data_IF_629221564975
#
_entry.id   IF_629221564975
#
_cell.length_a   1.000
_cell.length_b   1.000
_cell.length_c   1.000
_cell.angle_alpha   90.00
_cell.angle_beta   90.00
_cell.angle_gamma   90.00
#
_symmetry.space_group_name_H-M   'P 1'
#
loop_
_entity.id
_entity.type
_entity.pdbx_description
1 polymer ?
#
# COMPACT_ATOMS: atom_id res chain seq x y z
N UNK A 1 -9.24 -1.18 -24.49
CA UNK A 1 -9.24 -1.03 -25.93
C UNK A 1 -8.45 0.55 -25.94
N UNK A 2 -7.97 0.29 -26.74
CA UNK A 2 -6.53 0.90 -26.75
C UNK A 2 -6.31 2.22 -28.07
N UNK A 3 -7.19 2.13 -28.94
CA UNK A 3 -7.37 2.90 -30.44
C UNK A 3 -7.77 4.06 -30.11
N UNK A 4 -8.59 4.88 -29.70
CA UNK A 4 -9.00 5.60 -29.09
C UNK A 4 -7.83 7.06 -28.80
N UNK A 5 -6.69 6.33 -27.54
CA UNK A 5 -5.56 7.02 -26.96
C UNK A 5 -4.73 6.94 -28.00
N UNK A 6 -4.56 5.57 -28.64
CA UNK A 6 -3.24 5.34 -29.15
C UNK A 6 -3.11 5.88 -30.71
N UNK A 7 -3.94 5.50 -31.16
CA UNK A 7 -4.17 5.90 -32.73
C UNK A 7 -4.72 7.10 -33.21
N UNK A 8 -6.05 7.35 -32.65
CA UNK A 8 -7.19 8.61 -33.10
C UNK A 8 -6.68 9.63 -32.76
N UNK A 9 -5.70 9.66 -31.34
CA UNK A 9 -4.85 11.03 -31.01
C UNK A 9 -3.67 11.50 -31.37
N UNK A 10 -3.13 9.95 -32.19
CA UNK A 10 -1.84 10.86 -33.56
C UNK A 10 -1.63 10.59 -34.15
N UNK A 11 -3.10 10.32 -35.13
CA UNK A 11 -3.81 10.59 -36.22
C UNK A 11 -3.65 11.97 -36.62
N UNK A 12 -3.58 13.31 -35.87
CA UNK A 12 -3.87 14.65 -36.30
C UNK A 12 -2.55 14.86 -36.44
N UNK A 13 -1.62 14.26 -35.80
CA UNK A 13 -0.07 14.49 -36.12
C UNK A 13 0.39 14.72 -37.55
N UNK A 14 -0.09 12.92 -37.87
CA UNK A 14 0.29 12.76 -39.61
C UNK A 14 -0.25 14.00 -40.30
N UNK A 15 -1.45 14.23 -39.81
CA UNK A 15 -2.49 15.12 -40.92
C UNK A 15 -1.49 16.41 -41.27
N UNK A 16 -0.41 16.96 -40.07
CA UNK A 16 0.14 18.10 -40.34
C UNK A 16 1.51 17.64 -41.61
N UNK A 17 0.96 16.45 -41.83
CA UNK A 17 2.37 16.08 -42.86
C UNK A 17 1.59 15.93 -44.47
N UNK A 18 0.10 15.73 -43.94
CA UNK A 18 -0.35 15.17 -45.65
C UNK A 18 -0.48 13.87 -45.62
N UNK A 19 0.23 12.94 -44.56
CA UNK A 19 0.22 11.70 -44.30
C UNK A 19 -0.90 11.00 -43.53
N UNK A 20 -2.18 11.40 -42.97
CA UNK A 20 -2.81 10.36 -42.30
C UNK A 20 -3.15 8.94 -42.88
N UNK A 21 -2.96 8.49 -44.04
CA UNK A 21 -2.80 7.42 -44.79
C UNK A 21 -2.15 6.66 -44.58
N UNK A 22 -0.86 7.22 -44.37
CA UNK A 22 0.89 6.44 -44.03
C UNK A 22 0.60 5.66 -42.30
N UNK A 23 -0.77 5.93 -41.44
CA UNK A 23 -0.63 5.65 -40.24
C UNK A 23 -1.54 4.74 -40.12
N UNK A 24 -1.48 3.14 -40.10
CA UNK A 24 -2.80 2.08 -39.26
C UNK A 24 -3.25 2.08 -38.50
N UNK A 25 -4.00 1.05 -38.02
CA UNK A 25 -4.51 0.65 -36.89
C UNK A 25 -4.69 -1.03 -37.59
N UNK A 26 -4.61 -1.86 -36.53
CA UNK A 26 -4.75 -3.05 -36.75
C UNK A 26 -4.90 -3.71 -35.50
N UNK A 27 -6.10 -4.46 -35.28
CA UNK A 27 -6.38 -4.94 -34.03
C UNK A 27 -6.63 -6.97 -34.46
N UNK A 28 -5.61 -7.01 -33.92
CA UNK A 28 -5.48 -9.12 -34.21
C UNK A 28 -6.71 -9.14 -33.14
N UNK A 29 -7.94 -9.76 -33.52
CA UNK A 29 -9.00 -10.47 -33.02
C UNK A 29 -9.00 -12.19 -32.47
N UNK A 30 -7.58 -12.80 -33.45
CA UNK A 30 -7.53 -14.28 -33.41
C UNK A 30 -6.42 -14.43 -33.33
N UNK A 31 -5.54 -15.27 -32.40
CA UNK A 31 -6.13 -15.34 -30.99
C UNK A 31 -6.03 -14.39 -30.53
N UNK A 32 -6.02 -13.16 -30.23
CA UNK A 32 -6.48 -12.12 -30.17
C UNK A 32 -6.00 -11.75 -28.24
N UNK A 33 -4.95 -12.81 -28.53
CA UNK A 33 -4.02 -12.90 -26.87
C UNK A 33 -2.80 -12.06 -26.47
N UNK A 34 -2.35 -11.84 -27.36
CA UNK A 34 -0.58 -11.36 -27.37
C UNK A 34 -0.47 -11.01 -28.92
N UNK A 35 0.17 -9.62 -28.52
CA UNK A 35 0.91 -9.01 -29.98
C UNK A 35 2.36 -9.41 -30.79
N UNK A 36 2.44 -10.46 -30.20
CA UNK A 36 3.62 -11.33 -31.16
C UNK A 36 3.42 -12.64 -31.94
N UNK A 37 1.74 -12.39 -32.44
CA UNK A 37 1.14 -13.45 -32.84
C UNK A 37 1.16 -13.38 -34.52
N UNK A 38 0.93 -14.49 -35.11
CA UNK A 38 1.32 -14.49 -36.62
C UNK A 38 0.38 -13.46 -37.11
N UNK A 39 -0.82 -13.45 -36.69
CA UNK A 39 -1.47 -12.16 -38.03
C UNK A 39 -0.62 -10.51 -37.73
N UNK A 40 -0.49 -10.36 -36.42
CA UNK A 40 0.26 -9.07 -36.06
C UNK A 40 1.59 -8.72 -36.59
N UNK A 41 2.53 -10.00 -36.66
CA UNK A 41 3.67 -10.22 -37.67
C UNK A 41 3.28 -10.08 -38.61
N UNK A 42 2.37 -10.78 -40.16
CA UNK A 42 2.28 -10.58 -41.02
C UNK A 42 1.46 -9.20 -41.53
N UNK A 43 0.32 -8.32 -40.40
CA UNK A 43 0.30 -6.92 -40.53
C UNK A 43 1.37 -5.77 -40.59
N UNK A 44 2.71 -6.36 -39.54
CA UNK A 44 3.39 -5.90 -39.32
C UNK A 44 4.87 -5.49 -40.58
N UNK A 45 4.81 -6.86 -41.16
CA UNK A 45 5.51 -7.32 -42.26
C UNK A 45 5.01 -6.40 -43.66
N UNK A 46 3.58 -6.40 -43.90
CA UNK A 46 2.90 -5.54 -44.56
C UNK A 46 2.96 -3.82 -44.71
N UNK A 47 2.93 -3.56 -43.75
CA UNK A 47 3.43 -1.93 -43.12
C UNK A 47 4.32 -1.73 -43.99
N UNK A 48 5.58 -2.46 -43.43
CA UNK A 48 6.49 -2.22 -43.60
C UNK A 48 7.11 -2.56 -45.11
N UNK A 49 6.66 -3.15 -45.79
CA UNK A 49 6.75 -3.76 -47.69
C UNK A 49 6.61 -2.28 -48.15
N UNK A 50 5.04 -1.45 -47.60
CA UNK A 50 4.01 -0.44 -48.20
C UNK A 50 5.01 0.79 -47.89
N UNK A 51 5.01 1.14 -46.42
CA UNK A 51 5.63 2.56 -46.13
C UNK A 51 7.51 2.16 -46.18
N UNK A 52 8.13 1.50 -46.22
CA UNK A 52 9.43 1.52 -46.52
C UNK A 52 9.98 1.20 -47.88
N UNK A 53 9.18 1.21 -48.71
CA UNK A 53 9.32 0.48 -50.19
C UNK A 53 10.10 -0.52 -50.17
N UNK A 54 9.77 -1.56 -49.28
CA UNK A 54 10.43 -2.90 -49.37
C UNK A 54 9.96 -4.04 -50.07
N UNK A 55 9.91 -5.16 -50.56
CA UNK A 55 10.00 -6.44 -51.40
C UNK A 55 8.59 -6.60 -50.40
N UNK A 56 7.12 -7.01 -50.83
CA UNK A 56 6.31 -7.47 -50.04
C UNK A 56 6.25 -8.78 -49.48
N UNK A 57 6.21 -9.02 -48.32
CA UNK A 57 6.57 -10.19 -47.21
C UNK A 57 4.95 -10.38 -46.77
N UNK A 58 4.42 -11.56 -47.97
CA UNK A 58 2.83 -12.01 -47.80
C UNK A 58 2.80 -13.27 -46.63
N UNK A 59 3.91 -13.85 -46.39
CA UNK A 59 4.04 -14.71 -45.67
C UNK A 59 4.64 -14.48 -44.43
N UNK A 60 4.95 -15.44 -43.44
CA UNK A 60 5.88 -15.87 -42.52
C UNK A 60 7.29 -15.96 -42.43
N UNK A 61 7.96 -15.17 -42.34
CA UNK A 61 9.24 -15.01 -42.25
C UNK A 61 10.13 -16.94 -41.53
N UNK A 62 10.43 -17.81 -42.29
CA UNK A 62 10.96 -19.19 -41.19
C UNK A 62 12.36 -18.55 -40.81
N UNK A 63 11.88 -18.66 -39.07
CA UNK A 63 13.10 -18.41 -38.03
C UNK A 63 12.99 -19.69 -37.00
N UNK A 64 12.40 -20.22 -37.31
CA UNK A 64 12.48 -21.55 -36.19
C UNK A 64 13.71 -21.81 -35.76
N UNK A 65 13.96 -22.40 -37.26
CA UNK A 65 15.76 -22.88 -36.84
C UNK A 65 16.70 -21.76 -36.18
N UNK A 66 16.10 -20.35 -35.93
CA UNK A 66 16.79 -18.91 -35.49
C UNK A 66 16.55 -19.69 -33.98
N UNK A 67 15.82 -19.91 -33.77
CA UNK A 67 15.37 -20.17 -32.38
C UNK A 67 16.22 -20.98 -31.65
N UNK A 68 17.01 -20.94 -30.60
CA UNK A 68 17.90 -21.57 -29.56
C UNK A 68 17.39 -22.12 -29.01
N UNK A 69 17.29 -23.26 -28.45
CA UNK A 69 16.46 -23.97 -27.31
C UNK A 69 17.41 -23.76 -26.16
N UNK A 70 16.68 -23.26 -24.06
CA UNK A 70 16.89 -23.02 -23.33
C UNK A 70 18.26 -23.28 -23.21
N UNK A 71 19.27 -24.75 -23.39
CA UNK A 71 20.44 -24.71 -22.77
C UNK A 71 21.31 -23.65 -23.87
N UNK A 72 20.92 -23.48 -24.61
CA UNK A 72 21.78 -22.40 -25.85
C UNK A 72 21.83 -21.17 -25.48
N UNK A 73 20.52 -20.73 -25.08
CA UNK A 73 20.30 -19.60 -24.24
C UNK A 73 21.25 -18.97 -22.79
N UNK A 74 20.83 -20.53 -22.04
CA UNK A 74 21.53 -20.12 -20.66
C UNK A 74 22.75 -19.46 -20.74
N UNK A 75 22.37 -18.05 -20.40
CA UNK A 75 23.93 -17.55 -19.78
C UNK A 75 23.74 -17.49 -18.22
N UNK A 76 24.24 -18.63 -17.38
CA UNK A 76 24.09 -19.14 -16.39
C UNK A 76 24.65 -17.52 -15.50
N UNK A 77 24.15 -17.35 -14.31
CA UNK A 77 24.25 -16.45 -13.75
C UNK A 77 25.40 -17.10 -12.43
N UNK A 78 26.33 -15.96 -11.71
CA UNK A 78 27.32 -15.97 -10.74
C UNK A 78 26.75 -16.95 -9.45
N UNK A 79 27.49 -17.96 -9.48
CA UNK A 79 26.79 -19.10 -8.41
C UNK A 79 26.14 -18.29 -7.17
N UNK A 80 26.72 -16.84 -6.74
CA UNK A 80 26.46 -16.19 -5.76
C UNK A 80 25.80 -14.96 -5.95
N UNK A 81 25.07 -14.68 -7.15
CA UNK A 81 24.19 -14.04 -7.51
C UNK A 81 23.21 -13.16 -6.69
N UNK A 82 22.98 -12.24 -5.92
CA UNK A 82 22.32 -11.60 -5.21
C UNK A 82 20.50 -11.66 -5.59
N UNK A 83 19.75 -12.15 -5.61
CA UNK A 83 18.58 -11.27 -5.70
C UNK A 83 18.02 -10.43 -5.11
N UNK A 84 16.84 -9.67 -5.27
CA UNK A 84 16.71 -8.06 -4.82
C UNK A 84 16.23 -8.50 -3.29
N UNK A 85 15.73 -9.83 -3.34
CA UNK A 85 15.00 -10.11 -1.92
C UNK A 85 16.45 -10.59 -1.09
N UNK A 86 16.92 -11.03 -1.79
CA UNK A 86 18.79 -11.60 -1.08
C UNK A 86 19.63 -10.07 -0.72
N UNK A 87 19.82 -9.61 -1.38
CA UNK A 87 20.40 -7.83 -1.13
C UNK A 87 19.24 -7.24 -0.16
N UNK A 88 18.37 -6.78 -0.03
CA UNK A 88 17.70 -6.83 0.98
C UNK A 88 17.78 -7.63 2.36
N UNK A 89 17.43 -8.82 2.67
CA UNK A 89 17.94 -9.27 3.30
C UNK A 89 19.46 -8.92 4.48
N UNK A 90 20.07 -9.06 3.38
CA UNK A 90 21.80 -8.38 3.61
C UNK A 90 21.47 -6.95 4.47
N UNK A 91 20.92 -6.30 3.53
CA UNK A 91 21.53 -4.54 3.86
C UNK A 91 20.20 -4.69 5.38
N UNK A 92 19.28 -5.43 5.72
CA UNK A 92 18.62 -5.42 6.74
C UNK A 92 19.25 -6.30 7.90
N UNK A 93 19.88 -7.14 7.74
CA UNK A 93 20.73 -7.73 8.52
C UNK A 93 21.90 -6.81 9.50
N UNK A 94 22.59 -6.04 8.38
CA UNK A 94 23.32 -4.43 8.84
C UNK A 94 23.16 -3.86 9.47
N UNK A 95 21.57 -3.37 9.55
CA UNK A 95 21.05 -2.22 10.59
C UNK A 95 21.44 -2.63 11.74
N UNK A 96 22.06 -1.04 12.25
CA UNK A 96 22.53 -1.33 13.39
C UNK A 96 21.68 0.03 14.21
N UNK A 97 20.78 0.10 15.28
CA UNK A 97 20.23 0.93 15.89
C UNK A 97 20.81 1.14 17.40
N UNK A 98 20.84 2.33 17.68
CA UNK A 98 21.30 2.49 19.19
C UNK A 98 20.21 2.54 19.85
N UNK A 99 20.35 1.75 21.16
CA UNK A 99 19.82 1.33 22.38
C UNK A 99 18.83 2.12 22.86
N UNK A 100 17.22 2.55 23.07
CA UNK A 100 16.25 3.26 23.67
C UNK A 100 17.09 3.41 25.38
N UNK A 101 17.21 4.64 25.95
CA UNK A 101 17.83 5.00 27.06
C UNK A 101 16.27 4.34 28.06
N UNK A 102 16.85 3.58 28.96
CA UNK A 102 16.54 3.17 30.49
C UNK A 102 15.87 4.51 31.32
N UNK A 103 16.89 5.61 31.01
CA UNK A 103 16.26 6.86 31.90
C UNK A 103 15.37 7.54 31.08
N UNK A 104 13.90 7.89 32.11
CA UNK A 104 13.29 8.41 31.50
C UNK A 104 13.04 9.82 31.16
N UNK A 105 13.74 10.85 31.67
CA UNK A 105 14.14 11.89 31.12
C UNK A 105 14.50 12.23 29.19
N UNK A 106 16.19 11.11 29.57
CA UNK A 106 16.77 10.81 28.19
C UNK A 106 15.63 10.39 27.53
N UNK A 107 14.62 9.52 27.50
CA UNK A 107 13.59 8.91 26.56
C UNK A 107 12.88 9.54 26.28
N UNK A 108 11.87 10.11 27.30
CA UNK A 108 11.22 11.79 26.39
C UNK A 108 11.78 12.71 25.72
N UNK A 109 13.22 13.22 25.96
CA UNK A 109 14.14 13.89 24.58
C UNK A 109 14.57 12.87 23.62
N UNK A 110 14.66 11.87 23.50
CA UNK A 110 14.44 11.14 22.74
C UNK A 110 13.91 10.38 21.83
N UNK A 111 12.26 10.47 21.99
CA UNK A 111 10.83 10.52 21.56
C UNK A 111 10.51 11.33 20.96
N UNK A 112 10.81 12.49 21.44
CA UNK A 112 10.38 13.78 20.49
C UNK A 112 11.53 13.74 19.69
N UNK A 113 12.86 13.58 19.49
CA UNK A 113 13.71 13.50 18.23
C UNK A 113 12.89 12.72 16.87
N UNK A 114 12.82 11.27 17.55
CA UNK A 114 12.42 9.98 16.79
C UNK A 114 10.96 10.64 16.45
N UNK A 115 10.11 11.59 17.03
CA UNK A 115 9.14 11.91 16.08
C UNK A 115 9.12 13.08 14.96
N UNK A 116 9.92 13.63 14.85
CA UNK A 116 10.59 14.23 14.38
C UNK A 116 11.05 13.53 12.88
N UNK A 117 11.84 12.46 13.27
CA UNK A 117 12.23 11.87 12.34
C UNK A 117 11.27 10.98 11.46
N UNK A 118 10.41 10.68 11.88
CA UNK A 118 9.32 9.80 11.53
C UNK A 118 8.43 10.62 10.55
N UNK A 119 8.13 11.95 11.35
CA UNK A 119 7.18 12.98 10.45
C UNK A 119 7.82 13.03 9.08
N UNK A 120 9.32 13.28 9.18
CA UNK A 120 9.89 14.07 7.66
C UNK A 120 9.75 12.25 7.16
N UNK A 121 10.22 11.34 7.41
CA UNK A 121 10.17 9.53 6.70
C UNK A 121 9.01 9.23 5.96
N UNK A 122 7.93 9.34 6.87
CA UNK A 122 6.61 8.61 6.50
C UNK A 122 6.01 10.17 5.34
N UNK A 123 6.92 11.18 5.67
CA UNK A 123 6.15 12.62 4.47
C UNK A 123 4.86 12.96 5.02
N UNK A 124 4.42 12.44 6.81
CA UNK A 124 2.82 13.08 7.30
C UNK A 124 2.75 14.51 6.79
N UNK A 125 1.46 14.75 6.16
CA UNK A 125 0.94 15.21 5.93
C UNK A 125 -0.30 15.81 6.85
N UNK A 126 -1.05 16.60 7.30
CA UNK A 126 -2.56 16.18 8.40
C UNK A 126 -2.89 16.85 7.55
N UNK A 127 -4.01 15.75 7.45
CA UNK A 127 -5.81 16.23 6.82
C UNK A 127 -6.78 16.72 7.36
N UNK A 128 -7.27 17.17 7.15
CA UNK A 128 -8.74 17.72 7.41
C UNK A 128 -10.11 17.23 6.89
N UNK A 129 -11.12 16.50 7.58
CA UNK A 129 -12.51 16.14 6.99
C UNK A 129 -13.30 17.40 6.20
N UNK A 130 -12.90 17.60 5.21
CA UNK A 130 -13.91 18.85 4.58
C UNK A 130 -15.31 18.25 4.09
N UNK A 131 -16.02 17.26 3.83
CA UNK A 131 -16.61 16.99 3.57
C UNK A 131 -17.28 15.37 4.27
N UNK A 132 -18.43 15.48 5.17
CA UNK A 132 -19.06 14.04 5.96
C UNK A 132 -19.95 13.97 5.13
N UNK A 133 -19.91 12.55 4.28
CA UNK A 133 -21.23 11.67 3.67
C UNK A 133 -21.22 10.19 4.15
N UNK A 134 -21.77 9.42 3.51
CA UNK A 134 -21.18 7.83 3.58
C UNK A 134 -19.62 7.34 3.33
N UNK A 135 -19.35 8.78 2.83
CA UNK A 135 -17.86 8.70 2.59
C UNK A 135 -17.28 10.01 3.65
N UNK A 136 -16.23 9.91 4.36
CA UNK A 136 -15.85 11.13 4.52
C UNK A 136 -14.55 11.89 3.26
N UNK A 137 -13.92 12.99 2.77
CA UNK A 137 -13.49 13.13 1.77
C UNK A 137 -12.60 14.12 2.39
N UNK A 138 -11.44 13.82 2.78
CA UNK A 138 -10.27 14.55 3.41
C UNK A 138 -9.51 16.02 2.39
N UNK A 139 -9.06 16.98 2.86
CA UNK A 139 -8.33 18.38 2.48
C UNK A 139 -7.56 17.62 1.47
N UNK A 140 -6.74 16.51 1.14
CA UNK A 140 -5.88 16.13 0.15
C UNK A 140 -6.80 15.55 -1.25
N UNK A 141 -7.97 15.80 -1.03
CA UNK A 141 -8.86 15.04 -2.25
C UNK A 141 -9.20 13.59 -2.04
N UNK A 142 -8.21 12.76 -0.83
CA UNK A 142 -8.55 11.33 -0.99
C UNK A 142 -9.52 10.91 0.37
N UNK A 143 -9.96 9.86 0.28
CA UNK A 143 -11.14 9.38 1.19
C UNK A 143 -10.79 8.47 2.20
N UNK A 144 -11.43 8.04 3.15
CA UNK A 144 -11.50 7.29 4.22
C UNK A 144 -13.34 6.91 4.69
N UNK A 145 -13.75 5.43 4.89
CA UNK A 145 -15.11 5.18 5.15
C UNK A 145 -14.74 4.65 6.32
N UNK A 146 -15.57 5.35 6.93
CA UNK A 146 -16.02 4.91 8.62
C UNK A 146 -18.01 4.62 9.10
N UNK A 147 -18.02 3.22 9.89
CA UNK A 147 -19.66 3.21 10.71
C UNK A 147 -19.28 3.36 11.89
N UNK A 148 -20.14 4.47 12.42
CA UNK A 148 -20.05 5.15 14.03
C UNK A 148 -21.08 4.31 14.40
N UNK A 149 -21.12 2.90 15.48
CA UNK A 149 -22.00 2.07 16.10
C UNK A 149 -21.74 2.38 17.67
N UNK A 150 -23.16 2.53 18.04
CA UNK A 150 -23.37 2.91 19.32
C UNK A 150 -24.75 1.76 19.82
N UNK A 151 -25.15 1.56 21.62
CA UNK A 151 -26.03 0.76 21.37
C UNK A 151 -27.29 2.40 21.68
N UNK A 152 -28.37 2.61 21.82
CA UNK A 152 -29.48 3.54 21.53
C UNK A 152 -29.15 4.07 22.91
N UNK A 153 -28.81 3.58 24.15
CA UNK A 153 -28.76 3.78 25.38
C UNK A 153 -27.76 4.38 25.65
N UNK A 154 -26.28 4.14 24.83
CA UNK A 154 -24.78 4.39 25.44
C UNK A 154 -24.75 5.55 25.81
N UNK A 155 -24.20 6.20 26.54
CA UNK A 155 -24.21 7.43 27.19
C UNK A 155 -22.88 8.08 26.65
N UNK A 156 -23.10 10.04 26.23
CA UNK A 156 -21.82 10.26 25.16
C UNK A 156 -20.85 9.95 25.85
N UNK A 157 -20.38 9.74 26.87
CA UNK A 157 -19.40 10.07 27.46
C UNK A 157 -19.02 8.53 27.84
N UNK A 158 -19.11 7.41 26.23
CA UNK A 158 -18.86 5.83 26.95
C UNK A 158 -17.58 5.86 25.89
N UNK A 159 -16.97 5.22 26.50
CA UNK A 159 -15.52 4.85 25.89
C UNK A 159 -15.33 4.62 24.31
N UNK A 160 -14.82 4.81 23.48
CA UNK A 160 -14.39 5.10 22.49
C UNK A 160 -13.11 3.98 21.66
N UNK A 161 -13.76 3.05 21.30
CA UNK A 161 -12.51 2.20 20.06
C UNK A 161 -12.93 2.60 18.43
N UNK A 162 -11.75 2.87 18.10
CA UNK A 162 -11.45 2.77 16.56
C UNK A 162 -11.31 1.56 16.56
N UNK A 163 -11.80 0.95 15.36
CA UNK A 163 -11.47 -0.34 14.76
C UNK A 163 -11.07 -0.82 13.23
N UNK A 164 -10.33 -1.24 13.21
CA UNK A 164 -9.47 -1.01 11.59
C UNK A 164 -8.76 -2.74 11.51
N UNK A 165 -9.12 -2.95 9.82
CA UNK A 165 -8.94 -4.51 9.67
C UNK A 165 -8.28 -4.28 8.50
N UNK A 166 -7.37 -5.36 7.72
CA UNK A 166 -6.47 -5.15 6.74
C UNK A 166 -7.70 -5.95 5.55
N UNK A 167 -8.75 -6.66 6.30
CA UNK A 167 -9.39 -6.83 5.11
C UNK A 167 -10.54 -6.36 5.24
N UNK A 168 -10.73 -4.81 5.66
CA UNK A 168 -11.89 -3.90 6.11
C UNK A 168 -12.79 -3.84 6.59
N UNK A 169 -13.26 -3.05 7.09
CA UNK A 169 -14.31 -2.78 8.39
C UNK A 169 -15.00 -4.31 8.23
N UNK A 170 -15.94 -4.37 6.80
CA UNK A 170 -16.58 -5.78 7.25
C UNK A 170 -16.18 -6.80 7.63
N UNK A 171 -15.12 -7.19 7.73
CA UNK A 171 -14.16 -8.06 8.35
C UNK A 171 -14.14 -7.93 9.63
N UNK A 172 -14.80 -6.67 10.44
CA UNK A 172 -14.12 -6.13 12.05
C UNK A 172 -15.67 -6.63 12.94
N UNK A 173 -16.20 -7.36 11.73
CA UNK A 173 -17.93 -7.28 12.76
C UNK A 173 -17.91 -7.84 14.42
N UNK A 174 -17.15 -9.08 14.52
CA UNK A 174 -16.81 -9.81 15.64
C UNK A 174 -16.18 -8.33 17.19
N UNK A 175 -15.29 -7.83 16.67
CA UNK A 175 -14.59 -6.82 16.96
C UNK A 175 -15.21 -5.68 17.16
N UNK A 176 -16.14 -5.55 16.21
CA UNK A 176 -17.14 -4.13 16.70
C UNK A 176 -18.08 -4.84 17.62
N UNK A 177 -18.61 -6.35 17.25
CA UNK A 177 -19.91 -6.21 18.14
C UNK A 177 -19.63 -6.78 19.68
N UNK A 178 -18.33 -7.54 19.86
CA UNK A 178 -17.85 -7.13 21.18
C UNK A 178 -17.74 -6.15 21.99
N UNK A 179 -17.35 -5.12 21.55
CA UNK A 179 -16.85 -3.56 22.20
C UNK A 179 -18.65 -2.75 22.52
N UNK A 180 -19.43 -3.18 21.44
CA UNK A 180 -20.78 -2.82 21.52
C UNK A 180 -21.35 -3.08 22.31
N UNK A 181 -21.36 -4.53 22.61
CA UNK A 181 -21.44 -5.30 23.87
C UNK A 181 -21.17 -4.94 25.30
N UNK A 182 -20.14 -3.91 25.44
CA UNK A 182 -19.26 -3.96 26.34
C UNK A 182 -20.12 -2.11 26.99
N UNK A 183 -20.95 -1.89 25.64
CA UNK A 183 -21.26 0.06 26.18
C UNK A 183 -20.73 0.81 25.55
N UNK A 184 -19.48 0.27 24.89
CA UNK A 184 -18.57 1.14 24.18
C UNK A 184 -18.89 1.78 22.70
N UNK A 185 -18.71 3.00 22.41
CA UNK A 185 -18.92 3.55 21.28
C UNK A 185 -17.24 3.20 20.05
N UNK A 186 -18.14 2.66 18.90
CA UNK A 186 -17.25 1.90 17.90
C UNK A 186 -16.97 2.75 16.85
N UNK A 187 -16.03 3.30 16.39
CA UNK A 187 -15.73 3.52 14.81
C UNK A 187 -15.11 2.61 14.24
N UNK A 188 -15.84 1.91 13.09
CA UNK A 188 -15.05 0.73 12.50
C UNK A 188 -14.95 1.62 11.05
N UNK A 189 -13.37 1.32 10.05
CA UNK A 189 -13.05 1.99 9.65
C UNK A 189 -12.41 1.50 8.73
N UNK A 190 -12.13 2.27 6.96
CA UNK A 190 -11.58 1.84 6.06
C UNK A 190 -10.87 3.04 5.56
N UNK A 191 -8.94 3.00 5.92
CA UNK A 191 -8.28 3.83 5.28
C UNK A 191 -8.17 3.66 3.88
N UNK A 192 -7.31 4.29 3.26
CA UNK A 192 -6.48 4.45 2.06
C UNK A 192 -6.37 3.37 1.50
N UNK A 193 -6.19 2.85 0.30
CA UNK A 193 -5.59 1.31 -0.06
C UNK A 193 -6.44 0.65 0.72
N UNK A 194 -7.36 0.28 1.50
CA UNK A 194 -8.32 -0.93 2.36
C UNK A 194 -9.57 -0.73 2.14
N UNK A 195 -10.26 -1.70 2.54
CA UNK A 195 -11.39 -2.36 2.48
C UNK A 195 -12.35 -1.83 1.41
N UNK A 196 -14.24 -1.65 0.95
CA UNK A 196 -14.76 -2.01 -0.06
C UNK A 196 -14.64 -0.80 -0.74
N UNK A 197 -14.00 0.55 -0.49
CA UNK A 197 -13.64 1.62 -1.39
C UNK A 197 -12.76 1.79 -2.60
N UNK A 198 -12.27 0.09 -2.43
CA UNK A 198 -10.81 0.04 -2.97
C UNK A 198 -10.82 -1.75 -3.57
N UNK A 199 -11.87 -2.27 -3.48
CA UNK A 199 -11.89 -3.50 -3.76
C UNK A 199 -11.89 -3.92 -4.87
N UNK A 200 -12.40 -3.33 -5.65
CA UNK A 200 -12.36 -3.60 -7.63
C UNK A 200 -10.88 -3.02 -8.10
N UNK A 201 -10.25 -2.35 -7.60
CA UNK A 201 -8.98 -1.78 -7.91
C UNK A 201 -7.47 -2.40 -7.65
N UNK A 202 -7.01 -2.09 -8.71
CA UNK A 202 -5.23 -2.53 -8.56
C UNK A 202 -4.56 -1.30 -7.38
N UNK A 203 -4.79 -1.44 -5.48
CA UNK A 203 -4.48 -0.33 -5.25
C UNK A 203 -3.19 -0.33 -5.11
N UNK A 204 -1.99 -1.57 -5.52
CA UNK A 204 -0.53 -1.56 -5.52
C UNK A 204 -0.15 -0.89 -6.35
N UNK A 205 -0.80 -0.43 -7.87
CA UNK A 205 -0.52 0.40 -8.98
C UNK A 205 -0.38 1.63 -8.50
N UNK A 206 -1.33 1.97 -7.96
CA UNK A 206 -1.48 3.48 -7.37
C UNK A 206 -0.04 3.79 -6.41
N UNK A 207 -0.32 2.66 -5.44
CA UNK A 207 0.94 3.55 -4.52
C UNK A 207 2.07 2.75 -4.92
N UNK A 208 2.31 2.18 -5.90
CA UNK A 208 3.64 1.91 -6.41
C UNK A 208 3.77 3.57 -7.71
N UNK A 209 2.97 4.03 -8.10
CA UNK A 209 2.77 5.63 -8.73
C UNK A 209 3.09 6.82 -7.24
N UNK A 210 2.36 6.39 -6.07
CA UNK A 210 2.53 7.57 -4.72
C UNK A 210 4.37 7.15 -4.61
N UNK A 211 4.86 6.21 -4.59
CA UNK A 211 6.26 5.64 -4.32
C UNK A 211 7.01 6.21 -5.09
N UNK A 212 7.05 6.36 -6.33
CA UNK A 212 7.19 6.58 -7.57
C UNK A 212 7.69 8.41 -7.78
N UNK A 213 6.79 9.05 -6.80
CA UNK A 213 7.01 10.50 -7.00
C UNK A 213 6.95 10.87 -5.74
N UNK A 214 7.44 9.70 -4.52
CA UNK A 214 8.43 10.07 -3.57
C UNK A 214 7.13 9.97 -2.54
N UNK A 215 5.92 9.93 -2.75
CA UNK A 215 5.32 10.06 -1.56
C UNK A 215 5.16 8.69 -0.57
N UNK A 216 4.64 8.80 0.58
CA UNK A 216 4.40 7.82 1.55
C UNK A 216 3.29 7.26 1.26
N UNK A 217 2.68 5.88 0.94
CA UNK A 217 1.47 5.90 1.48
C UNK A 217 0.71 5.47 3.01
N UNK A 218 1.86 4.69 3.46
CA UNK A 218 1.55 4.52 5.00
C UNK A 218 1.47 6.10 5.91
N UNK A 219 2.19 7.12 5.69
CA UNK A 219 2.01 8.30 6.19
C UNK A 219 0.75 9.19 5.61
N UNK A 220 0.15 8.53 4.71
CA UNK A 220 -1.41 9.14 4.39
C UNK A 220 -1.99 8.75 5.01
N UNK A 221 -2.11 7.06 5.32
CA UNK A 221 -3.14 6.15 6.28
C UNK A 221 -2.80 6.43 7.50
N UNK A 222 -1.81 6.48 7.94
CA UNK A 222 -1.58 7.76 9.60
C UNK A 222 -1.97 8.73 9.67
N UNK A 223 -2.20 9.63 8.69
CA UNK A 223 -2.99 11.10 9.05
C UNK A 223 -4.33 10.74 8.87
N UNK A 224 -5.22 9.97 7.91
CA UNK A 224 -6.51 9.80 7.65
C UNK A 224 -6.63 8.90 8.95
N UNK A 225 -6.27 7.73 9.89
CA UNK A 225 -6.43 7.79 11.01
C UNK A 225 -6.11 8.56 11.97
N UNK A 226 -5.36 9.53 12.44
CA UNK A 226 -5.07 10.40 13.22
C UNK A 226 -6.75 11.82 13.11
N UNK A 227 -6.74 12.01 11.80
CA UNK A 227 -7.64 12.71 11.95
C UNK A 227 -9.54 12.01 11.46
N UNK A 228 -9.86 10.70 11.56
CA UNK A 228 -10.46 9.90 12.46
C UNK A 228 -10.97 10.31 14.05
N UNK A 229 -9.54 9.47 14.39
CA UNK A 229 -9.94 9.59 15.87
C UNK A 229 -10.49 11.08 16.53
N UNK A 230 -9.53 11.63 15.78
CA UNK A 230 -9.66 13.07 16.60
C UNK A 230 -11.86 13.24 16.46
N UNK A 231 -11.86 13.11 15.18
CA UNK A 231 -13.37 13.69 15.12
C UNK A 231 -14.05 12.41 15.56
N UNK A 232 -13.89 11.50 16.00
CA UNK A 232 -14.83 10.84 17.19
C UNK A 232 -14.64 11.14 18.24
N UNK A 233 -13.10 11.63 18.98
CA UNK A 233 -13.01 12.10 20.05
C UNK A 233 -13.49 13.22 20.67
N UNK A 234 -13.67 14.33 19.03
CA UNK A 234 -14.51 15.47 19.54
C UNK A 234 -15.76 15.40 19.90
N UNK A 235 -16.81 14.26 19.51
CA UNK A 235 -18.57 13.85 19.61
C UNK A 235 -18.49 13.21 20.61
N UNK A 236 -17.39 12.16 21.44
CA UNK A 236 -17.64 11.38 22.62
C UNK A 236 -17.37 11.57 23.89
N UNK A 237 -16.74 13.15 23.81
CA UNK A 237 -16.77 13.41 25.13
C UNK A 237 -14.84 13.14 25.84
N UNK A 238 -14.58 12.00 25.04
CA UNK A 238 -13.62 11.06 25.18
C UNK A 238 -12.11 12.02 25.89
N UNK A 239 -11.51 11.58 26.34
CA UNK A 239 -10.07 12.29 27.01
C UNK A 239 -8.83 11.29 25.83
N UNK A 240 -8.74 10.48 25.90
CA UNK A 240 -8.33 9.31 25.04
C UNK A 240 -9.36 8.61 23.80
N UNK A 241 -8.69 7.79 23.07
CA UNK A 241 -9.28 6.89 22.68
C UNK A 241 -8.76 5.01 22.76
N UNK A 242 -9.55 4.27 22.54
CA UNK A 242 -8.70 3.08 22.33
C UNK A 242 -8.65 2.87 20.44
N UNK A 243 -7.74 1.56 20.32
CA UNK A 243 -7.50 1.61 18.61
C UNK A 243 -7.39 0.01 18.76
N UNK A 244 -8.14 -0.82 17.94
CA UNK A 244 -7.72 -2.34 17.46
C UNK A 244 -7.91 -2.42 16.65
N UNK A 245 -6.36 -2.90 15.78
CA UNK A 245 -5.96 -3.44 14.52
C UNK A 245 -6.17 -5.27 14.35
N UNK A 246 -6.62 -5.38 13.37
CA UNK A 246 -6.25 -6.69 12.58
C UNK A 246 -5.38 -6.89 11.21
N UNK A 247 -4.16 -7.49 11.80
CA UNK A 247 -3.25 -7.16 10.46
C UNK A 247 -2.19 -6.50 10.41
N UNK A 248 -1.35 -7.16 9.60
CA UNK A 248 0.25 -6.23 9.31
C UNK A 248 0.10 -4.87 8.88
N UNK A 249 -0.63 -4.27 7.64
CA UNK A 249 -0.95 -2.89 7.35
C UNK A 249 -1.41 -2.18 8.33
N UNK A 250 -2.40 -2.62 8.89
CA UNK A 250 -3.29 -1.33 9.82
C UNK A 250 -2.46 -1.56 11.25
N UNK A 251 -1.69 -2.28 11.42
CA UNK A 251 -0.60 -2.29 12.73
C UNK A 251 0.55 -0.73 12.71
N UNK A 252 0.99 -1.31 11.77
CA UNK A 252 1.57 -0.21 11.33
C UNK A 252 1.59 1.00 11.00
N UNK A 253 0.16 1.36 10.70
CA UNK A 253 -0.17 2.70 10.70
C UNK A 253 -1.17 3.15 11.27
N UNK A 254 -1.43 2.21 12.48
CA UNK A 254 -1.36 2.58 14.01
C UNK A 254 -0.45 3.00 15.00
N UNK A 255 0.76 2.35 14.92
CA UNK A 255 1.93 2.65 15.65
C UNK A 255 2.31 3.77 14.96
N UNK A 256 2.56 4.24 13.66
CA UNK A 256 2.90 5.49 13.29
C UNK A 256 1.91 6.29 13.57
N UNK A 257 0.53 6.37 13.71
CA UNK A 257 -0.32 7.25 14.09
C UNK A 257 -0.08 7.77 16.01
N UNK A 258 -0.02 6.93 16.39
CA UNK A 258 0.39 6.97 17.99
C UNK A 258 1.76 7.65 18.38
N UNK A 259 2.91 7.11 17.40
CA UNK A 259 4.09 7.80 17.93
C UNK A 259 4.03 8.67 17.33
N UNK A 260 3.36 9.73 16.34
CA UNK A 260 3.29 11.22 16.13
C UNK A 260 1.67 11.70 16.83
N UNK A 261 1.31 11.01 17.28
CA UNK A 261 0.15 11.82 18.80
C UNK A 261 -0.17 11.09 19.68
N UNK A 262 1.08 10.95 20.35
CA UNK A 262 0.97 10.04 21.86
C UNK A 262 -0.23 10.11 22.66
N UNK A 263 -0.45 11.35 22.40
CA UNK A 263 -1.76 11.76 23.78
C UNK A 263 -3.16 11.24 23.24
N UNK A 264 -3.13 10.96 21.93
CA UNK A 264 -4.39 10.39 21.41
C UNK A 264 -5.35 9.23 21.79
N UNK A 265 -4.18 8.23 21.65
CA UNK A 265 -4.56 6.42 22.46
C UNK A 265 -4.62 6.71 24.22
N UNK A 266 -4.93 5.64 24.31
CA UNK A 266 -4.73 5.20 25.24
C UNK A 266 -4.20 4.14 25.76
N UNK A 267 -4.55 3.09 24.69
CA UNK A 267 -4.62 1.58 24.67
C UNK A 267 -4.45 1.40 22.45
N UNK A 268 -4.20 0.46 22.59
CA UNK A 268 -3.95 -0.01 21.02
C UNK A 268 -3.31 -1.75 21.22
N UNK A 269 -4.11 -2.34 20.87
CA UNK A 269 -4.66 -3.54 20.42
C UNK A 269 -4.54 -4.13 19.21
N UNK A 270 -3.22 -4.69 18.82
CA UNK A 270 -2.92 -5.75 17.77
C UNK A 270 -3.07 -7.20 17.76
N UNK A 271 -4.21 -7.28 16.33
CA UNK A 271 -4.37 -9.15 16.38
C UNK A 271 -3.91 -9.14 14.88
N UNK A 272 -3.31 -10.48 14.79
CA UNK A 272 -2.66 -10.62 13.75
C UNK A 272 -1.73 -10.13 12.98
N UNK A 273 -1.22 -9.02 14.20
CA UNK A 273 0.11 -8.24 13.76
C UNK A 273 1.48 -8.80 13.58
N UNK A 274 2.58 -8.50 13.08
CA UNK A 274 4.27 -8.80 12.93
C UNK A 274 4.67 -8.46 14.30
N UNK A 275 5.53 -9.13 14.62
CA UNK A 275 6.69 -8.94 15.59
C UNK A 275 7.96 -7.59 15.36
N UNK A 276 7.96 -7.60 13.92
CA UNK A 276 8.95 -7.05 13.47
C UNK A 276 8.81 -7.09 11.94
N UNK A 277 9.08 -5.74 11.06
CA UNK A 277 9.39 -5.46 10.39
C UNK A 277 10.30 -6.51 8.97
N UNK A 278 10.43 -7.22 10.09
CA UNK A 278 11.71 -8.41 9.30
C UNK A 278 11.03 -9.11 9.04
N UNK A 279 9.80 -9.14 9.20
CA UNK A 279 8.75 -10.33 9.07
C UNK A 279 8.31 -10.03 7.34
N UNK A 280 8.23 -9.19 6.50
CA UNK A 280 8.17 -8.82 4.97
C UNK A 280 9.62 -9.29 4.32
N UNK A 281 10.66 -9.63 5.17
CA UNK A 281 11.89 -10.15 4.33
C UNK A 281 12.00 -12.12 4.80
N UNK A 282 11.11 -11.82 5.59
CA UNK A 282 11.28 -13.65 5.86
C UNK A 282 10.52 -14.58 5.53
N UNK A 283 9.25 -14.00 5.59
CA UNK A 283 8.22 -14.52 4.60
C UNK A 283 7.53 -14.24 2.76
N UNK A 284 8.56 -13.86 2.81
CA UNK A 284 8.79 -12.47 1.72
C UNK A 284 7.40 -12.42 1.14
N UNK A 285 6.77 -11.43 1.85
CA UNK A 285 5.62 -10.86 1.43
C UNK A 285 5.65 -10.10 0.37
N UNK A 286 5.01 -10.24 -0.92
CA UNK A 286 4.53 -9.92 -1.69
C UNK A 286 4.31 -8.54 -1.96
N UNK A 287 5.17 -7.27 -2.64
CA UNK A 287 4.59 -6.25 -2.87
C UNK A 287 3.05 -5.76 -2.88
N UNK A 288 2.47 -6.81 -3.96
CA UNK A 288 1.07 -6.64 -4.17
C UNK A 288 0.12 -6.51 -2.77
N UNK A 289 0.63 -7.23 -1.77
CA UNK A 289 -0.31 -7.76 -0.81
C UNK A 289 -0.21 -6.57 0.44
N UNK A 290 1.05 -5.66 0.21
CA UNK A 290 1.22 -4.82 1.57
C UNK A 290 2.09 -3.62 1.06
N UNK A 291 2.16 -2.74 0.09
CA UNK A 291 2.41 -2.19 -1.15
C UNK A 291 2.86 -0.32 -0.14
N UNK A 292 1.94 -0.17 0.81
CA UNK A 292 2.16 0.75 1.85
C UNK A 292 3.16 0.57 2.66
N UNK A 293 3.34 -0.77 3.00
CA UNK A 293 4.78 -1.32 4.00
C UNK A 293 6.14 -1.15 3.23
N UNK A 294 6.39 -1.06 2.22
CA UNK A 294 6.93 -0.60 1.76
C UNK A 294 7.73 0.47 1.45
N UNK A 295 7.75 1.24 2.65
CA UNK A 295 8.07 2.94 3.19
C UNK A 295 9.41 2.74 3.28
N UNK A 296 10.31 3.40 1.95
CA UNK A 296 11.86 3.87 1.66
C UNK A 296 11.74 4.52 3.35
N UNK A 297 13.44 3.14 4.04
CA UNK A 297 14.02 3.68 5.23
C UNK A 297 13.40 3.73 6.37
N UNK A 298 12.14 3.24 6.34
CA UNK A 298 11.02 3.16 7.35
C UNK A 298 11.99 2.06 8.02
N UNK A 299 12.37 0.88 7.80
CA UNK A 299 13.19 -0.27 8.43
C UNK A 299 14.36 0.26 8.95
N UNK A 300 14.95 0.69 8.37
CA UNK A 300 16.56 1.45 8.44
C UNK A 300 16.47 2.05 10.02
N UNK A 301 15.46 2.99 10.07
CA UNK A 301 15.76 4.00 10.87
C UNK A 301 14.45 3.42 12.39
N UNK A 302 13.47 2.80 12.26
CA UNK A 302 12.42 2.13 13.42
C UNK A 302 11.73 0.81 12.45
N UNK A 303 11.68 -0.24 13.73
CA UNK A 303 11.20 -1.11 13.92
C UNK A 303 9.91 -1.07 14.39
N UNK A 304 8.96 -2.13 14.71
CA UNK A 304 7.91 -2.02 15.47
C UNK A 304 8.09 -1.66 16.67
N UNK A 305 8.83 -2.47 17.59
CA UNK A 305 9.23 -1.66 18.87
C UNK A 305 9.47 -0.38 19.60
N UNK A 306 10.18 0.48 18.42
CA UNK A 306 10.58 1.68 18.52
C UNK A 306 9.41 2.46 18.19
N UNK A 307 8.53 2.49 17.22
CA UNK A 307 7.56 2.81 17.11
C UNK A 307 6.69 2.94 18.77
N UNK A 308 6.56 1.80 18.94
CA UNK A 308 5.90 1.59 20.31
C UNK A 308 6.23 2.57 21.40
N UNK A 309 7.83 2.32 21.65
CA UNK A 309 8.42 3.24 22.69
C UNK A 309 8.18 4.87 22.24
N UNK A 310 7.87 5.48 20.79
CA UNK A 310 8.45 6.75 20.27
C UNK A 310 6.50 6.89 20.57
N UNK A 311 5.52 6.21 20.79
CA UNK A 311 4.05 6.70 21.14
C UNK A 311 4.04 6.23 22.45
N UNK A 312 5.01 6.40 23.54
CA UNK A 312 4.79 6.56 24.84
C UNK A 312 3.78 7.83 25.21
N UNK A 313 2.56 7.82 26.25
CA UNK A 313 2.42 6.44 26.98
C UNK A 313 1.93 5.87 26.71
N UNK A 314 1.24 5.85 24.99
CA UNK A 314 0.12 4.43 24.74
C UNK A 314 0.69 3.11 25.13
N UNK A 315 -0.26 2.52 25.96
CA UNK A 315 -0.02 1.02 26.03
C UNK A 315 -0.43 -0.22 25.13
N UNK A 316 0.13 -1.04 24.77
CA UNK A 316 0.08 -2.05 23.49
C UNK A 316 -0.27 -2.79 23.90
N UNK A 317 -1.12 -4.14 23.71
CA UNK A 317 -1.86 -5.08 23.87
C UNK A 317 -1.38 -5.81 22.96
N UNK A 318 -0.45 -7.07 22.59
CA UNK A 318 -0.33 -7.72 21.62
C UNK A 318 -0.89 -9.20 21.44
N UNK A 319 -1.68 -9.57 20.15
CA UNK A 319 -2.09 -10.47 20.35
C UNK A 319 -1.35 -11.90 19.92
N UNK A 320 -1.89 -12.76 19.26
CA UNK A 320 -0.96 -13.76 18.15
C UNK A 320 -0.52 -13.28 17.08
N UNK A 321 0.82 -13.18 16.86
CA UNK A 321 1.29 -12.84 15.52
C UNK A 321 1.25 -13.40 14.92
N UNK A 322 1.53 -12.65 13.40
CA UNK A 322 1.82 -13.62 12.29
C UNK A 322 2.44 -14.89 12.35
N UNK A 323 2.25 -15.85 12.06
CA UNK A 323 3.44 -17.00 11.64
C UNK A 323 4.03 -16.80 10.48
N UNK A 324 5.37 -17.43 10.85
CA UNK A 324 6.37 -17.10 9.74
C UNK A 324 6.55 -18.27 8.80
N UNK A 325 5.76 -19.14 9.01
CA UNK A 325 5.37 -20.46 8.12
C UNK A 325 4.90 -20.32 6.66
N UNK A 326 5.67 -20.37 5.58
CA UNK A 326 4.75 -20.52 4.56
C UNK A 326 3.20 -21.35 4.44
N UNK A 327 2.23 -20.97 3.86
CA UNK A 327 1.46 -21.84 4.05
C UNK A 327 1.96 -22.83 3.10
N UNK A 328 1.87 -23.86 2.61
CA UNK A 328 2.61 -24.98 1.34
C UNK A 328 2.12 -24.53 0.54
N UNK A 329 3.17 -24.69 -0.91
CA UNK A 329 3.27 -24.39 -1.84
C UNK A 329 1.58 -25.04 -2.88
#
# INVERSE_FOLDING_TARGET
>A
MVKPLAFDAIKPIFKLYGKEDAFDWHENRDPGTHNYQLDNRLQAYRFFSQHFNLPLIASEIPSDSEVKSYDELVAGLPKNNLTILGLARQLAGAIRRPPISSDPAKRIAWAAEQRTLLKNLVRYKPVEIERLWTIATMSNGLSANAVWFKAINAPENAPVTVVLNDKGKKAAGAEVSDRVNRGEQVLAGDLIFSGDAWCEIGTSDFQQILHGIGDRPIGMEAAQLIQMAHWIKDRSAASKLRLETNGMRNQVAALIAAALEPNLFSEIVIREGMASLNYLLEKPVEYHEAADLFCLDLYKEFDLDRLEAVAAPTNFVHGAYLALTPKHP
#
